data_IF_727770538644
#
_entry.id   IF_727770538644
#
_cell.length_a   1.000
_cell.length_b   1.000
_cell.length_c   1.000
_cell.angle_alpha   90.00
_cell.angle_beta   90.00
_cell.angle_gamma   90.00
#
_symmetry.space_group_name_H-M   'P 1'
#
loop_
_entity.id
_entity.type
_entity.pdbx_description
1 polymer ?
#
# COMPACT_ATOMS: atom_id res chain seq x y z
N UNK A 1 14.52 16.55 -22.18
CA UNK A 1 15.81 15.99 -21.36
C UNK A 1 15.01 14.69 -21.01
N UNK A 2 15.62 13.53 -22.18
CA UNK A 2 15.35 12.57 -22.01
C UNK A 2 16.13 11.66 -20.88
N UNK A 3 15.75 10.87 -20.03
CA UNK A 3 16.53 9.71 -19.15
C UNK A 3 17.10 8.60 -19.74
N UNK A 4 18.45 8.97 -19.73
CA UNK A 4 19.49 7.88 -20.55
C UNK A 4 19.19 6.57 -19.22
N UNK A 5 18.80 5.41 -19.19
CA UNK A 5 18.43 4.29 -18.20
C UNK A 5 19.78 4.31 -17.90
N UNK A 6 20.49 4.18 -17.34
CA UNK A 6 21.59 3.58 -16.96
C UNK A 6 21.72 2.39 -16.25
N UNK A 7 22.17 1.28 -16.81
CA UNK A 7 21.46 -0.02 -16.76
C UNK A 7 22.01 -0.44 -15.33
N UNK A 8 22.71 0.31 -14.13
CA UNK A 8 22.87 -0.48 -13.10
C UNK A 8 21.93 0.96 -12.32
N UNK A 9 21.12 1.61 -12.86
CA UNK A 9 19.91 1.56 -11.97
C UNK A 9 18.74 1.21 -11.64
N UNK A 10 18.02 -0.07 -12.57
CA UNK A 10 16.73 -0.75 -12.64
C UNK A 10 16.10 -0.86 -11.39
N UNK A 11 16.99 -1.42 -10.51
CA UNK A 11 16.15 -1.76 -8.64
C UNK A 11 15.81 -0.52 -8.40
N UNK A 12 15.61 0.79 -8.85
CA UNK A 12 15.24 2.05 -8.27
C UNK A 12 13.51 2.07 -8.92
N UNK A 13 13.02 1.58 -10.17
CA UNK A 13 12.26 1.80 -11.26
C UNK A 13 11.24 0.52 -11.08
N UNK A 14 10.05 1.33 -10.73
CA UNK A 14 8.58 -0.02 -10.88
C UNK A 14 8.35 0.72 -12.13
N UNK A 15 7.03 -0.12 -12.72
CA UNK A 15 5.72 0.34 -13.42
C UNK A 15 4.74 -0.11 -12.42
N UNK A 16 3.99 1.35 -12.43
CA UNK A 16 2.43 1.02 -12.04
C UNK A 16 1.59 1.05 -13.17
N UNK A 17 0.52 0.93 -13.14
CA UNK A 17 -0.78 0.69 -13.60
C UNK A 17 -1.95 1.15 -12.91
N UNK A 18 -2.79 1.92 -13.21
CA UNK A 18 -4.41 2.36 -12.44
C UNK A 18 -5.38 1.34 -12.96
N UNK A 19 -6.34 1.20 -12.31
CA UNK A 19 -7.25 0.07 -12.35
C UNK A 19 -8.45 1.45 -12.43
N UNK A 20 -8.66 2.46 -13.56
CA UNK A 20 -10.00 3.34 -13.56
C UNK A 20 -10.53 3.13 -14.54
N UNK A 21 -12.10 3.49 -14.42
CA UNK A 21 -12.82 3.52 -15.67
C UNK A 21 -12.41 4.97 -15.92
N UNK A 22 -12.07 6.13 -15.32
CA UNK A 22 -11.84 7.64 -15.60
C UNK A 22 -10.47 7.63 -15.92
N UNK A 23 -9.59 8.20 -16.08
CA UNK A 23 -8.45 8.10 -16.08
C UNK A 23 -7.85 9.74 -15.54
N UNK A 24 -7.31 9.82 -14.20
CA UNK A 24 -7.02 11.49 -13.59
C UNK A 24 -5.69 12.13 -14.33
N UNK A 25 -5.84 13.64 -14.39
CA UNK A 25 -4.84 14.17 -14.61
C UNK A 25 -3.64 13.95 -14.20
N UNK A 26 -2.29 13.54 -15.03
CA UNK A 26 -1.25 13.14 -14.59
C UNK A 26 -0.71 13.88 -13.13
N UNK A 27 -0.93 15.06 -13.06
CA UNK A 27 -0.59 15.59 -11.50
C UNK A 27 -1.09 15.39 -10.28
N UNK A 28 -2.75 14.91 -10.52
CA UNK A 28 -3.43 15.03 -9.36
C UNK A 28 -2.85 13.12 -9.01
N UNK A 29 -2.47 12.19 -10.16
CA UNK A 29 -2.04 11.23 -10.17
C UNK A 29 -0.69 11.13 -9.22
N UNK A 30 0.35 12.13 -9.71
CA UNK A 30 1.65 12.30 -8.68
C UNK A 30 1.61 12.43 -7.63
N UNK A 31 1.04 13.70 -7.29
CA UNK A 31 0.45 13.94 -5.74
C UNK A 31 0.08 12.78 -4.91
N UNK A 32 -1.39 12.28 -5.22
CA UNK A 32 -1.81 10.57 -4.82
C UNK A 32 -0.81 9.87 -4.87
N UNK A 33 0.04 9.43 -5.64
CA UNK A 33 1.70 8.50 -5.53
C UNK A 33 2.46 8.52 -4.39
N UNK A 34 2.46 10.06 -4.28
CA UNK A 34 3.29 10.58 -3.34
C UNK A 34 3.27 10.65 -2.19
N UNK A 35 1.75 10.56 -2.19
CA UNK A 35 1.26 10.77 -0.62
C UNK A 35 0.77 9.39 0.08
N UNK A 36 0.67 8.68 -0.96
CA UNK A 36 0.45 7.19 -0.79
C UNK A 36 1.71 6.27 -0.38
N UNK A 37 2.21 6.48 -1.39
CA UNK A 37 4.04 5.49 -1.20
C UNK A 37 4.85 6.05 -0.05
N UNK A 38 4.00 7.81 0.44
CA UNK A 38 5.22 8.37 1.58
C UNK A 38 6.80 8.44 1.15
N UNK A 39 7.01 8.29 0.09
CA UNK A 39 8.83 7.99 0.03
C UNK A 39 9.42 8.95 1.12
N UNK A 40 10.88 8.68 1.60
CA UNK A 40 11.73 9.11 2.21
C UNK A 40 12.36 10.30 1.38
N UNK A 41 13.06 10.15 0.46
CA UNK A 41 13.68 10.81 -0.23
C UNK A 41 13.16 11.37 -1.61
N UNK A 42 11.48 10.84 -1.41
CA UNK A 42 10.70 11.63 -2.76
C UNK A 42 10.92 10.44 -3.97
N UNK A 43 10.05 10.54 -4.93
CA UNK A 43 10.19 9.46 -6.58
C UNK A 43 9.45 10.43 -7.50
N UNK A 44 9.31 10.38 -8.14
CA UNK A 44 9.69 11.02 -9.82
C UNK A 44 8.79 9.75 -10.94
N UNK A 45 7.87 10.43 -11.45
CA UNK A 45 7.13 9.46 -11.96
C UNK A 45 6.53 9.69 -13.23
N UNK A 46 6.22 9.48 -14.55
CA UNK A 46 6.13 9.46 -15.96
C UNK A 46 5.38 8.89 -16.34
N UNK A 47 4.14 9.37 -17.17
CA UNK A 47 3.58 8.66 -18.01
C UNK A 47 4.20 7.34 -19.12
N UNK A 48 3.66 6.34 -19.36
CA UNK A 48 3.23 5.36 -20.49
C UNK A 48 2.29 5.39 -21.14
N UNK A 49 2.13 4.30 -22.21
CA UNK A 49 1.42 4.21 -22.95
C UNK A 49 0.16 3.88 -22.25
N UNK A 50 -1.26 3.33 -22.32
CA UNK A 50 -2.16 2.76 -21.84
C UNK A 50 -2.67 2.58 -20.15
N UNK A 51 -2.29 3.65 -19.94
CA UNK A 51 -2.46 4.36 -18.05
C UNK A 51 -1.36 3.72 -17.08
N UNK A 52 -0.42 3.25 -17.93
CA UNK A 52 0.55 2.53 -17.23
C UNK A 52 1.76 4.56 -17.19
N UNK A 53 2.13 3.54 -16.14
CA UNK A 53 3.49 4.75 -15.17
C UNK A 53 4.62 4.46 -15.17
N UNK A 54 6.34 4.90 -15.05
CA UNK A 54 6.94 4.72 -14.88
C UNK A 54 7.49 5.37 -13.56
N UNK A 55 7.41 4.45 -12.15
CA UNK A 55 7.95 5.62 -11.18
C UNK A 55 9.63 5.12 -10.77
N UNK A 56 10.68 6.56 -10.68
CA UNK A 56 11.72 6.18 -9.94
C UNK A 56 11.21 6.39 -8.36
N UNK A 57 12.13 6.10 -7.73
CA UNK A 57 12.52 6.09 -6.33
C UNK A 57 13.66 6.63 -6.00
N UNK A 58 13.90 7.77 -5.06
CA UNK A 58 15.32 7.83 -5.14
C UNK A 58 15.93 7.30 -3.91
N UNK A 59 15.46 6.26 -3.50
CA UNK A 59 16.12 5.29 -2.40
C UNK A 59 15.15 3.62 -2.31
N UNK A 60 16.48 2.94 -2.46
CA UNK A 60 16.21 1.56 -2.34
C UNK A 60 14.98 1.08 -1.44
N UNK A 61 14.90 1.55 -0.36
CA UNK A 61 13.86 1.38 0.61
C UNK A 61 12.68 1.38 0.74
N UNK A 62 12.52 2.79 0.02
CA UNK A 62 11.39 3.11 -0.48
C UNK A 62 10.98 2.50 -1.51
N UNK A 63 11.70 1.97 -2.55
CA UNK A 63 11.00 0.96 -3.84
C UNK A 63 10.64 -0.20 -2.99
N UNK A 64 11.46 -1.15 -2.35
CA UNK A 64 10.89 -2.02 -1.68
C UNK A 64 9.94 -2.15 -0.81
N UNK A 65 9.38 -1.14 0.04
CA UNK A 65 8.57 -1.13 0.39
C UNK A 65 7.21 -0.85 0.05
N UNK A 66 7.01 -0.34 -1.20
CA UNK A 66 6.17 -0.39 -2.54
C UNK A 66 6.21 -1.07 -3.52
N UNK A 67 7.00 -2.29 -3.04
CA UNK A 67 6.79 -3.46 -4.28
C UNK A 67 6.51 -4.43 -2.65
N UNK A 68 6.86 -4.23 -1.28
CA UNK A 68 6.40 -5.16 -0.59
C UNK A 68 4.71 -5.36 -0.12
N UNK A 69 4.15 -4.07 -0.96
CA UNK A 69 3.15 -4.57 -1.15
C UNK A 69 2.08 -4.11 0.47
N UNK A 70 2.52 -2.77 1.02
CA UNK A 70 1.57 -1.94 1.76
C UNK A 70 0.17 -1.73 1.58
N UNK A 71 -1.19 -1.72 1.60
CA UNK A 71 -2.35 -1.77 0.92
C UNK A 71 -2.33 -0.17 0.15
N UNK A 72 -2.43 -0.61 -1.24
CA UNK A 72 -2.10 0.20 -1.99
C UNK A 72 -3.35 0.81 -2.33
N UNK A 73 -3.94 1.28 -1.63
CA UNK A 73 -5.58 1.94 -2.14
C UNK A 73 -6.00 3.03 -1.65
N UNK A 74 -6.33 4.46 -2.82
CA UNK A 74 -6.74 5.76 -2.22
C UNK A 74 -8.25 5.70 -2.39
N UNK A 75 -9.30 6.59 -1.80
CA UNK A 75 -10.22 6.93 -2.51
C UNK A 75 -10.87 6.22 -3.69
N UNK A 76 -11.42 4.89 -3.73
CA UNK A 76 -11.34 4.02 -4.89
C UNK A 76 -10.24 4.45 -5.90
N UNK A 77 -9.17 4.50 -5.74
CA UNK A 77 -8.48 4.22 -6.43
C UNK A 77 -7.18 3.37 -6.59
N UNK A 78 -7.18 1.92 -7.12
CA UNK A 78 -6.31 0.85 -7.06
C UNK A 78 -4.94 1.25 -7.83
N UNK A 79 -3.75 1.48 -7.19
CA UNK A 79 -2.22 1.17 -7.85
C UNK A 79 -1.90 0.07 -8.02
N UNK A 80 -1.63 -0.23 -9.01
CA UNK A 80 -1.38 -2.07 -9.37
C UNK A 80 0.50 -1.56 -9.45
N UNK A 81 1.87 -1.89 -8.52
CA UNK A 81 3.34 -1.89 -9.20
C UNK A 81 4.04 -3.18 -9.27
N UNK A 82 4.79 -3.11 -10.68
CA UNK A 82 5.85 -4.36 -10.65
C UNK A 82 6.87 -3.71 -10.84
N UNK A 83 8.07 -4.59 -10.36
CA UNK A 83 9.33 -4.40 -10.67
C UNK A 83 9.97 -4.23 -12.13
N UNK A 84 11.02 -3.72 -12.66
CA UNK A 84 11.59 -3.73 -13.93
C UNK A 84 12.64 -4.33 -13.83
N UNK A 85 12.86 -5.60 -14.81
CA UNK A 85 13.62 -6.75 -14.68
C UNK A 85 13.80 -7.50 -13.93
N UNK A 86 13.92 -9.10 -14.12
CA UNK A 86 13.70 -10.44 -13.54
C UNK A 86 14.08 -10.64 -12.20
N UNK A 87 13.57 -9.41 -11.14
CA UNK A 87 13.56 -9.19 -9.68
C UNK A 87 12.84 -10.33 -9.26
N UNK A 88 12.99 -11.35 -8.91
CA UNK A 88 12.17 -12.76 -7.86
C UNK A 88 13.30 -12.15 -6.64
N UNK A 89 12.13 -11.49 -5.78
CA UNK A 89 12.79 -11.16 -4.56
C UNK A 89 13.71 -12.83 -3.37
N UNK A 90 14.89 -13.11 -3.90
CA UNK A 90 15.28 -14.25 -3.14
C UNK A 90 15.01 -14.22 -2.16
N UNK A 91 13.99 -15.26 -1.50
CA UNK A 91 13.43 -15.11 -0.48
C UNK A 91 11.70 -15.96 0.01
N UNK A 92 11.26 -15.56 -1.04
CA UNK A 92 10.07 -16.43 -1.48
C UNK A 92 9.88 -16.62 -3.48
N UNK A 93 9.63 -17.82 -3.60
CA UNK A 93 9.68 -18.57 -4.97
C UNK A 93 8.93 -17.33 -6.01
N UNK A 94 8.85 -17.98 -7.05
CA UNK A 94 8.70 -17.63 -8.44
C UNK A 94 7.27 -16.41 -7.39
N UNK A 95 7.60 -14.87 -7.85
CA UNK A 95 5.98 -14.35 -7.23
C UNK A 95 4.95 -14.47 -8.56
N UNK A 96 3.70 -15.01 -8.13
CA UNK A 96 2.60 -14.55 -8.61
C UNK A 96 2.42 -13.59 -7.80
N UNK A 97 2.51 -12.39 -8.89
CA UNK A 97 1.80 -10.89 -8.54
C UNK A 97 0.76 -10.80 -7.91
N UNK A 98 1.13 -10.64 -6.59
CA UNK A 98 -0.40 -10.34 -5.08
C UNK A 98 -0.76 -8.76 -5.59
N UNK A 99 -2.42 -8.86 -5.70
CA UNK A 99 -3.09 -7.63 -5.32
C UNK A 99 -3.62 -7.51 -3.72
N UNK A 100 -2.77 -6.27 -3.37
CA UNK A 100 -3.67 -5.68 -2.23
C UNK A 100 -4.18 -4.86 -2.36
N UNK A 101 -5.52 -5.09 -1.51
CA UNK A 101 -6.82 -3.71 -1.41
C UNK A 101 -7.37 -3.19 -0.56
N UNK A 102 -6.72 -2.33 0.23
CA UNK A 102 -7.61 -2.34 1.03
C UNK A 102 -9.09 -1.69 1.18
N UNK A 103 -10.13 -2.31 1.74
CA UNK A 103 -11.74 -2.14 1.25
C UNK A 103 -12.39 -1.76 3.15
N UNK A 104 -13.10 -0.64 2.72
CA UNK A 104 -13.72 -0.26 4.21
C UNK A 104 -15.03 -1.23 4.22
N UNK A 105 -14.37 -1.85 5.86
CA UNK A 105 -15.28 -3.25 6.15
C UNK A 105 -15.69 -3.18 7.08
N UNK A 106 -17.52 -2.82 7.21
CA UNK A 106 -18.19 -2.80 8.46
C UNK A 106 -18.04 -4.39 9.66
N UNK A 107 -17.32 -4.01 10.72
CA UNK A 107 -16.76 -4.92 11.41
C UNK A 107 -17.82 -5.53 12.60
N UNK A 108 -19.20 -5.20 12.27
CA UNK A 108 -20.48 -5.76 12.67
C UNK A 108 -20.81 -6.82 11.90
N UNK A 109 -20.53 -7.34 10.80
CA UNK A 109 -20.93 -7.94 10.12
C UNK A 109 -19.71 -9.13 9.97
N UNK A 110 -19.90 -10.29 9.81
CA UNK A 110 -18.68 -11.81 9.26
C UNK A 110 -17.76 -11.49 8.39
N UNK A 111 -16.54 -11.61 8.56
CA UNK A 111 -16.00 -11.16 7.39
C UNK A 111 -15.84 -12.21 5.57
N UNK A 112 -15.77 -11.65 5.14
CA UNK A 112 -16.23 -12.55 3.56
C UNK A 112 -15.56 -13.09 3.31
N UNK A 113 -15.81 -14.88 3.02
CA UNK A 113 -14.28 -15.84 2.99
C UNK A 113 -14.55 -16.05 1.34
N UNK A 114 -15.25 -15.26 0.56
CA UNK A 114 -15.27 -15.49 -0.90
C UNK A 114 -16.14 -14.81 -1.60
N UNK A 115 -15.63 -14.17 -2.99
CA UNK A 115 -16.61 -13.62 -3.70
C UNK A 115 -16.39 -13.58 -5.01
N UNK A 116 -17.39 -14.19 -5.72
CA UNK A 116 -17.24 -14.48 -7.14
C UNK A 116 -17.57 -12.83 -8.01
N UNK A 117 -16.56 -13.36 -9.29
CA UNK A 117 -16.04 -11.71 -9.82
C UNK A 117 -16.31 -12.16 -11.12
N UNK A 118 -16.70 -11.51 -12.12
CA UNK A 118 -17.15 -11.72 -13.93
C UNK A 118 -16.12 -10.71 -14.54
N UNK A 119 -15.12 -12.05 -15.03
CA UNK A 119 -14.25 -10.86 -15.78
C UNK A 119 -14.39 -10.18 -17.25
N UNK A 120 -14.06 -9.74 -17.36
CA UNK A 120 -14.37 -8.88 -18.71
C UNK A 120 -14.30 -9.73 -20.16
N UNK A 121 -13.89 -10.98 -19.65
CA UNK A 121 -14.22 -11.91 -20.98
C UNK A 121 -15.75 -12.45 -20.69
N UNK A 122 -16.34 -12.25 -19.31
CA UNK A 122 -17.81 -12.78 -19.09
C UNK A 122 -17.71 -13.97 -18.48
N UNK A 123 -16.50 -14.34 -17.96
CA UNK A 123 -16.20 -15.98 -16.84
C UNK A 123 -16.17 -15.50 -15.57
N UNK A 124 -16.93 -16.49 -14.44
CA UNK A 124 -16.76 -16.60 -13.32
C UNK A 124 -16.14 -16.75 -12.82
N UNK A 125 -15.43 -16.19 -11.99
CA UNK A 125 -14.06 -16.97 -10.92
C UNK A 125 -14.30 -16.59 -9.51
N UNK A 126 -14.33 -17.22 -8.99
CA UNK A 126 -14.35 -17.48 -7.77
C UNK A 126 -13.15 -17.40 -7.02
N UNK A 127 -12.79 -16.09 -5.93
CA UNK A 127 -11.75 -15.42 -5.35
C UNK A 127 -12.06 -15.91 -3.74
N UNK A 128 -11.54 -16.74 -3.29
CA UNK A 128 -10.71 -17.05 -1.81
C UNK A 128 -10.28 -15.75 -0.97
N UNK A 129 -10.43 -15.55 -0.16
CA UNK A 129 -9.88 -14.50 0.75
C UNK A 129 -9.23 -15.09 2.64
N UNK A 130 -7.75 -15.00 2.92
CA UNK A 130 -7.33 -15.25 3.75
C UNK A 130 -7.37 -13.79 4.39
N UNK A 131 -7.67 -13.65 5.51
CA UNK A 131 -7.23 -12.70 6.54
C UNK A 131 -6.42 -12.57 7.15
N UNK A 132 -4.91 -12.08 7.44
CA UNK A 132 -4.05 -11.40 8.10
C UNK A 132 -4.54 -11.26 9.52
N UNK A 133 -3.99 -11.76 10.72
CA UNK A 133 -4.49 -11.36 11.92
C UNK A 133 -4.26 -9.94 12.41
N UNK A 134 -5.76 -9.17 12.65
CA UNK A 134 -5.61 -7.46 13.12
C UNK A 134 -4.18 -7.02 13.29
N UNK A 135 -3.60 -5.91 12.34
CA UNK A 135 -2.32 -5.72 12.40
C UNK A 135 -2.34 -5.02 13.48
N UNK A 136 -1.10 -4.17 13.93
CA UNK A 136 -0.72 -3.53 15.14
C UNK A 136 -1.69 -2.17 15.45
N UNK A 137 -2.35 -1.88 16.63
CA UNK A 137 -3.24 -0.69 16.44
C UNK A 137 -2.89 0.08 17.52
N UNK A 138 -2.94 1.29 16.92
CA UNK A 138 -1.96 3.03 17.65
C UNK A 138 -3.57 3.02 18.86
N UNK A 139 -3.07 3.22 19.85
CA UNK A 139 -3.49 3.01 21.37
C UNK A 139 -3.49 4.83 21.59
N UNK A 140 -2.62 5.28 20.62
CA UNK A 140 -2.65 6.83 20.57
C UNK A 140 -3.63 7.55 19.74
N UNK A 141 -3.86 7.09 18.29
CA UNK A 141 -4.58 7.50 17.12
C UNK A 141 -5.79 6.65 16.93
N UNK A 142 -6.03 5.60 17.29
CA UNK A 142 -7.18 4.68 17.08
C UNK A 142 -7.27 4.06 15.57
N UNK A 143 -5.72 4.31 14.74
CA UNK A 143 -5.51 3.64 13.84
C UNK A 143 -4.90 2.05 13.80
N UNK A 144 -5.56 1.66 12.91
CA UNK A 144 -4.67 0.15 12.40
C UNK A 144 -3.34 0.37 11.91
N UNK A 145 -2.31 -0.73 11.42
CA UNK A 145 -1.37 -0.68 10.91
C UNK A 145 0.06 -0.35 11.74
N UNK A 146 -0.02 0.17 12.87
CA UNK A 146 0.96 0.71 13.58
C UNK A 146 0.87 0.64 14.86
N UNK A 147 2.17 0.74 15.95
CA UNK A 147 2.05 1.03 17.00
C UNK A 147 1.87 2.43 17.31
N UNK A 148 1.46 2.56 19.07
CA UNK A 148 1.23 3.65 19.65
C UNK A 148 2.83 4.30 19.68
N UNK A 149 4.15 4.22 19.91
CA UNK A 149 5.40 4.59 19.66
C UNK A 149 5.99 4.40 18.26
N UNK A 150 5.49 4.07 17.25
CA UNK A 150 5.62 4.41 15.74
C UNK A 150 5.70 5.00 15.17
N UNK A 151 6.79 5.72 14.45
CA UNK A 151 6.70 6.80 13.66
C UNK A 151 5.64 7.10 12.73
N UNK A 152 5.15 6.23 12.28
CA UNK A 152 3.55 6.43 11.49
C UNK A 152 2.45 6.85 12.25
N UNK A 153 2.58 7.03 13.52
CA UNK A 153 1.54 7.68 14.13
C UNK A 153 1.78 9.40 14.50
N UNK A 154 0.64 10.05 13.48
CA UNK A 154 0.87 11.87 13.33
C UNK A 154 0.96 12.29 14.80
N UNK A 155 -0.28 12.29 15.50
CA UNK A 155 -0.45 12.59 16.58
C UNK A 155 0.87 12.72 17.59
N UNK A 156 2.03 12.07 17.21
CA UNK A 156 3.49 11.83 18.08
C UNK A 156 3.63 12.96 17.77
N UNK A 157 3.85 13.87 16.33
CA UNK A 157 4.32 14.60 15.87
C UNK A 157 3.54 16.50 15.93
N UNK A 158 2.78 16.24 16.55
CA UNK A 158 1.76 17.53 16.85
C UNK A 158 2.15 18.71 17.61
N UNK A 159 2.09 20.15 17.01
CA UNK A 159 2.51 20.75 18.36
C UNK A 159 2.19 20.48 19.77
N UNK A 160 2.54 20.63 20.90
CA UNK A 160 2.24 20.70 22.39
C UNK A 160 1.97 18.83 22.67
N UNK A 161 2.15 18.50 22.11
CA UNK A 161 2.11 16.66 22.19
C UNK A 161 2.89 16.56 23.50
N UNK A 162 1.96 15.71 24.22
CA UNK A 162 1.84 15.27 25.68
C UNK A 162 2.32 13.79 25.33
N UNK A 163 2.80 12.50 25.46
CA UNK A 163 2.67 11.05 25.27
C UNK A 163 1.62 11.06 26.46
N UNK A 164 0.45 10.57 26.52
CA UNK A 164 -0.36 10.01 27.77
C UNK A 164 0.03 8.32 28.13
N UNK A 165 1.16 7.96 27.51
CA UNK A 165 1.75 6.68 28.06
C UNK A 165 0.51 5.96 28.26
N UNK A 166 0.22 5.31 29.40
CA UNK A 166 -0.69 4.71 29.85
C UNK A 166 -2.50 5.17 29.58
N UNK A 167 -2.45 6.33 29.63
CA UNK A 167 -3.48 7.43 29.35
C UNK A 167 -3.73 7.32 28.32
N UNK A 168 -3.18 6.50 27.17
CA UNK A 168 -3.86 6.77 25.63
C UNK A 168 -5.12 6.44 25.42
N UNK A 169 -5.66 7.76 24.50
CA UNK A 169 -7.38 7.70 24.59
C UNK A 169 -8.00 5.83 23.83
N UNK A 170 -7.50 5.58 23.62
CA UNK A 170 -7.74 3.78 23.11
C UNK A 170 -6.60 2.98 23.78
N UNK A 171 -7.21 2.05 24.75
CA UNK A 171 -6.21 1.10 25.65
C UNK A 171 -6.23 -0.36 25.45
N UNK A 172 -5.55 -0.54 26.20
CA UNK A 172 -5.04 -2.13 26.16
C UNK A 172 -6.15 -2.94 25.97
N UNK A 173 -7.57 -2.71 26.29
CA UNK A 173 -8.66 -3.38 26.43
C UNK A 173 -9.31 -3.52 24.95
N UNK A 174 -8.57 -2.79 24.30
CA UNK A 174 -8.98 -3.44 22.28
C UNK A 174 -8.26 -4.25 21.65
N UNK A 175 -7.16 -4.87 22.71
CA UNK A 175 -6.19 -6.21 22.04
C UNK A 175 -6.83 -7.21 22.28
N UNK A 176 -7.21 -7.69 21.31
CA UNK A 176 -7.58 -8.92 20.98
C UNK A 176 -6.62 -9.83 21.82
N UNK A 177 -7.39 -10.32 22.90
CA UNK A 177 -6.79 -11.62 24.09
C UNK A 177 -6.39 -12.33 23.13
N UNK A 178 -5.09 -13.40 23.11
CA UNK A 178 -4.93 -14.62 22.45
C UNK A 178 -6.48 -15.52 22.62
N UNK A 179 -7.47 -16.40 21.33
CA UNK A 179 -7.91 -17.17 21.89
C UNK A 179 -7.00 -18.59 22.31
N UNK A 180 -7.20 -18.82 23.84
CA UNK A 180 -6.77 -20.39 24.28
C UNK A 180 -7.50 -21.63 23.56
#
# INVERSE_FOLDING_TARGET
MGWTADSESHHLYLVGRLLLSKQPKFDALVASARSMLNPVKGLEMKSLAEGRFLIRFNHILDCNRALEGWPLSFEKNTLVLNGIGARSVSGYGSWRATLCICVALNVTLPLVRALRLCTTSGEDLLVSFTYERLQNFCYLCGRLGHGHISIYCKVRFEEGFQDPGDDSPYRQWLRALANS
#
